data_IF_656595071705
#
_entry.id   IF_656595071705
#
_cell.length_a   1.000
_cell.length_b   1.000
_cell.length_c   1.000
_cell.angle_alpha   90.00
_cell.angle_beta   90.00
_cell.angle_gamma   90.00
#
_symmetry.space_group_name_H-M   'P 1'
#
loop_
_entity.id
_entity.type
_entity.pdbx_description
1 polymer ?
#
# COMPACT_ATOMS: atom_id res chain seq x y z
N UNK A 1 -5.62 24.40 2.08
CA UNK A 1 -4.31 24.14 1.53
C UNK A 1 -4.55 22.42 1.43
N UNK A 2 -4.08 22.15 0.02
CA UNK A 2 -4.30 20.59 -0.41
C UNK A 2 -3.30 19.66 0.13
N UNK A 3 -3.90 19.25 1.27
CA UNK A 3 -2.30 18.31 2.06
C UNK A 3 -2.39 17.18 1.02
N UNK A 4 -1.57 16.95 0.18
CA UNK A 4 -1.45 15.30 0.14
C UNK A 4 -1.00 14.60 1.05
N UNK A 5 -1.51 13.21 0.96
CA UNK A 5 -1.25 12.17 2.11
C UNK A 5 0.30 11.82 1.77
N UNK A 6 0.89 11.78 2.81
CA UNK A 6 2.77 10.71 2.66
C UNK A 6 2.38 9.83 2.57
N UNK A 7 3.23 8.68 1.51
CA UNK A 7 2.55 7.63 0.76
C UNK A 7 3.35 6.41 2.24
N UNK A 8 4.18 6.90 3.08
CA UNK A 8 4.64 6.42 4.48
C UNK A 8 3.26 6.59 5.34
N UNK A 9 2.45 7.59 5.20
CA UNK A 9 1.05 7.51 6.23
C UNK A 9 0.02 6.11 5.94
N UNK A 10 0.15 6.10 4.15
CA UNK A 10 -0.70 5.30 3.83
C UNK A 10 -0.24 3.79 3.57
N UNK A 11 0.78 3.49 3.83
CA UNK A 11 1.41 2.21 4.49
C UNK A 11 1.39 2.04 5.70
N UNK A 12 1.88 2.63 6.93
CA UNK A 12 1.35 2.49 8.22
C UNK A 12 0.05 2.05 8.18
N UNK A 13 -0.94 3.01 7.86
CA UNK A 13 -2.02 2.65 7.98
C UNK A 13 -2.56 1.25 7.11
N UNK A 14 -2.44 0.99 6.26
CA UNK A 14 -2.29 -0.58 5.69
C UNK A 14 -2.18 -1.16 6.10
N UNK A 15 -0.32 -1.46 6.90
CA UNK A 15 0.06 -2.41 7.70
C UNK A 15 -1.05 -2.17 9.07
N UNK A 16 -1.75 -1.26 9.53
CA UNK A 16 -2.75 -1.31 10.85
C UNK A 16 -4.07 -1.82 10.21
N UNK A 17 -4.62 -1.73 8.61
CA UNK A 17 -5.83 -2.38 8.69
C UNK A 17 -5.60 -4.33 8.43
N UNK A 18 -4.27 -4.17 7.46
CA UNK A 18 -3.89 -5.70 7.58
C UNK A 18 -3.38 -6.69 8.54
N UNK A 19 -3.18 -6.22 10.13
CA UNK A 19 -3.56 -6.98 11.26
C UNK A 19 -4.50 -6.79 11.77
N UNK A 20 -5.00 -8.37 11.43
CA UNK A 20 -6.45 -8.67 12.59
C UNK A 20 -6.74 -8.23 13.87
N UNK A 21 -5.28 -8.13 14.80
CA UNK A 21 -5.74 -8.02 15.87
C UNK A 21 -6.05 -6.69 16.24
N UNK A 22 -6.18 -5.65 15.06
CA UNK A 22 -7.00 -4.55 15.08
C UNK A 22 -8.78 -4.55 15.04
N UNK A 23 -8.69 -5.31 14.46
CA UNK A 23 -10.45 -5.62 14.32
C UNK A 23 -11.03 -6.19 15.64
N UNK A 24 -12.64 -5.39 15.33
CA UNK A 24 -12.89 -4.52 14.39
C UNK A 24 -12.51 -3.21 14.76
N UNK A 25 -12.24 -2.57 13.43
CA UNK A 25 -11.58 -1.35 13.20
C UNK A 25 -12.61 0.03 12.87
N UNK A 26 -12.53 1.35 12.54
CA UNK A 26 -13.20 2.61 11.98
C UNK A 26 -12.00 3.31 11.05
N UNK A 27 -11.92 3.51 9.98
CA UNK A 27 -11.27 4.34 9.47
C UNK A 27 -11.79 5.50 8.77
N UNK A 28 -11.58 6.62 9.72
CA UNK A 28 -12.28 8.09 8.99
C UNK A 28 -11.33 9.06 8.98
N UNK A 29 -11.61 9.82 8.28
CA UNK A 29 -10.82 11.62 8.14
C UNK A 29 -11.86 12.27 8.57
N UNK A 30 -12.03 13.59 8.55
CA UNK A 30 -13.08 14.92 8.52
C UNK A 30 -13.97 14.15 7.99
N UNK A 31 -14.30 14.17 6.63
CA UNK A 31 -15.61 13.46 5.64
C UNK A 31 -15.77 12.19 5.40
N UNK A 32 -14.55 11.56 4.88
CA UNK A 32 -14.34 9.63 5.07
C UNK A 32 -14.16 10.12 3.37
N UNK A 33 -13.57 11.62 2.65
CA UNK A 33 -13.63 11.55 1.21
C UNK A 33 -12.11 11.25 0.69
N UNK A 34 -11.18 12.26 1.02
CA UNK A 34 -10.13 11.99 -0.15
C UNK A 34 -8.66 11.18 0.83
N UNK A 35 -8.10 11.47 2.12
CA UNK A 35 -7.72 10.71 3.03
C UNK A 35 -8.01 9.18 3.31
N UNK A 36 -9.25 8.95 3.38
CA UNK A 36 -9.61 7.48 3.24
C UNK A 36 -9.62 6.99 2.20
N UNK A 37 -10.85 7.77 1.24
CA UNK A 37 -10.47 7.23 -0.13
C UNK A 37 -9.37 6.80 -1.11
N UNK A 38 -8.44 7.37 -0.57
CA UNK A 38 -6.83 7.09 -0.85
C UNK A 38 -6.20 5.46 -0.40
N UNK A 39 -6.78 5.81 1.16
CA UNK A 39 -6.01 4.60 1.57
C UNK A 39 -6.75 3.55 1.35
N UNK A 40 -8.71 3.54 1.44
CA UNK A 40 -9.03 2.06 0.84
C UNK A 40 -8.61 2.00 -0.35
N UNK A 41 -8.37 3.04 -1.51
CA UNK A 41 -8.26 2.42 -2.77
C UNK A 41 -6.70 1.85 -2.82
N UNK A 42 -5.81 2.12 -2.08
CA UNK A 42 -4.80 1.64 -2.43
C UNK A 42 -5.16 0.08 -1.83
N UNK A 43 -6.20 -0.18 -0.37
CA UNK A 43 -6.51 -1.70 -0.03
C UNK A 43 -6.92 -2.36 -1.16
N UNK A 44 -8.16 -1.50 -2.09
CA UNK A 44 -8.68 -2.31 -3.15
C UNK A 44 -7.06 -2.61 -4.05
N UNK A 45 -6.36 -2.07 -4.00
CA UNK A 45 -5.12 -2.27 -5.29
C UNK A 45 -4.06 -3.57 -4.54
N UNK A 46 -4.40 -4.01 -3.30
CA UNK A 46 -3.79 -4.62 -2.85
C UNK A 46 -4.50 -6.16 -3.05
N UNK A 47 -5.89 -5.55 -2.91
CA UNK A 47 -6.86 -6.92 -2.99
C UNK A 47 -6.85 -7.68 -4.54
N UNK A 48 -6.63 -6.59 -5.36
CA UNK A 48 -5.93 -7.18 -6.97
C UNK A 48 -7.57 -6.54 -7.58
N UNK A 49 -8.05 -5.29 -7.32
CA UNK A 49 -9.25 -4.95 -7.39
C UNK A 49 -8.60 -4.01 -9.47
N UNK A 50 -9.36 -3.93 -10.40
CA UNK A 50 -9.02 -3.14 -11.49
C UNK A 50 -8.85 -1.75 -11.01
N UNK A 51 -8.35 -0.55 -11.30
CA UNK A 51 -8.10 0.63 -11.28
C UNK A 51 -9.85 0.88 -11.91
N UNK A 52 -10.48 0.85 -12.63
CA UNK A 52 -11.93 0.93 -13.24
C UNK A 52 -12.41 0.65 -11.95
N UNK A 53 -12.90 -0.15 -11.59
CA UNK A 53 -13.57 -0.59 -10.20
C UNK A 53 -13.52 0.66 -8.93
N UNK A 54 -11.60 0.41 -8.35
CA UNK A 54 -11.63 0.72 -7.48
C UNK A 54 -11.84 3.33 -7.65
N UNK A 55 -11.81 3.15 -9.14
CA UNK A 55 -12.19 4.69 -9.16
C UNK A 55 -13.70 4.46 -9.31
N UNK A 56 -14.47 3.72 -9.73
CA UNK A 56 -15.89 3.88 -9.22
C UNK A 56 -15.67 4.22 -8.03
N UNK A 57 -15.40 2.99 -7.03
CA UNK A 57 -15.87 2.82 -5.69
C UNK A 57 -15.55 4.52 -5.06
N UNK A 58 -14.08 4.78 -5.23
CA UNK A 58 -13.48 6.44 -5.17
C UNK A 58 -14.42 7.23 -5.44
N UNK A 59 -14.78 7.93 -6.54
CA UNK A 59 -15.41 9.25 -6.64
C UNK A 59 -17.17 8.27 -6.16
N UNK A 60 -17.72 7.51 -6.20
CA UNK A 60 -18.98 7.11 -5.09
C UNK A 60 -18.66 7.90 -4.27
N UNK A 61 -18.02 7.44 -2.89
CA UNK A 61 -17.59 8.04 -1.68
C UNK A 61 -17.28 9.23 -1.51
N UNK A 62 -16.38 10.20 -3.04
CA UNK A 62 -15.98 11.05 -2.73
C UNK A 62 -16.55 12.35 -3.12
N UNK A 63 -18.10 11.76 -3.65
CA UNK A 63 -18.93 12.79 -4.83
C UNK A 63 -19.61 13.88 -3.63
N UNK A 64 -19.47 15.28 -4.09
CA UNK A 64 -19.67 15.78 -5.27
C UNK A 64 -17.75 16.44 -5.74
N UNK A 65 -17.03 16.22 -4.60
CA UNK A 65 -15.97 16.55 -4.27
C UNK A 65 -14.38 15.88 -4.64
N UNK A 66 -14.78 14.95 -5.76
CA UNK A 66 -13.69 13.85 -6.25
C UNK A 66 -12.59 14.44 -6.86
N UNK A 67 -11.22 14.38 -6.57
CA UNK A 67 -10.04 14.96 -7.09
C UNK A 67 -9.09 13.73 -7.73
N UNK A 68 -8.37 14.36 -9.04
CA UNK A 68 -7.60 13.97 -9.99
C UNK A 68 -6.83 13.21 -9.15
N UNK A 69 -5.88 14.02 -8.73
CA UNK A 69 -4.50 13.76 -7.66
C UNK A 69 -4.75 12.82 -6.38
N UNK A 70 -5.93 12.39 -6.12
CA UNK A 70 -5.94 11.41 -5.25
C UNK A 70 -6.09 9.98 -6.15
N UNK A 71 -6.68 9.78 -7.34
CA UNK A 71 -6.77 8.65 -8.10
C UNK A 71 -5.56 8.46 -9.03
N UNK A 72 -5.04 9.30 -9.15
CA UNK A 72 -3.01 9.35 -9.59
C UNK A 72 -2.49 8.97 -8.23
N UNK A 73 -2.52 9.16 -7.19
CA UNK A 73 -2.13 8.89 -5.95
C UNK A 73 -2.31 6.96 -6.13
N UNK A 74 -3.25 6.67 -5.95
CA UNK A 74 -4.11 5.29 -6.06
C UNK A 74 -3.28 4.45 -7.13
N UNK A 75 -3.46 5.16 -8.52
CA UNK A 75 -2.65 4.33 -9.52
C UNK A 75 -1.44 3.93 -9.14
N UNK A 76 -0.52 4.84 -8.93
CA UNK A 76 1.28 5.53 -8.71
C UNK A 76 1.35 4.75 -7.26
N UNK A 77 0.80 4.12 -6.10
CA UNK A 77 1.21 3.74 -4.73
C UNK A 77 1.59 2.40 -5.39
N UNK A 78 3.23 1.78 -5.50
CA UNK A 78 3.42 0.54 -5.06
C UNK A 78 3.26 -0.23 -4.03
N UNK A 79 2.05 -1.23 -4.48
CA UNK A 79 2.10 -2.18 -3.16
C UNK A 79 2.75 -2.72 -2.67
N UNK A 80 4.28 -2.69 -3.63
CA UNK A 80 5.36 -3.62 -2.32
C UNK A 80 5.57 -2.71 -1.12
N UNK A 81 5.54 -1.57 -1.13
CA UNK A 81 5.74 -0.95 0.27
C UNK A 81 5.21 -1.37 1.57
N UNK A 82 3.86 -2.17 1.16
CA UNK A 82 3.28 -2.65 2.85
C UNK A 82 4.19 -3.63 2.95
N UNK A 83 4.50 -4.79 2.48
CA UNK A 83 4.82 -5.80 2.48
C UNK A 83 6.03 -5.69 3.84
N UNK A 84 7.09 -5.12 3.69
CA UNK A 84 7.67 -4.99 4.62
C UNK A 84 7.61 -5.25 6.83
N UNK A 85 6.63 -4.12 6.79
CA UNK A 85 5.48 -3.71 7.53
C UNK A 85 4.75 -4.99 8.06
N UNK A 86 4.23 -5.98 7.49
CA UNK A 86 3.11 -6.55 7.16
C UNK A 86 3.44 -8.08 8.24
N UNK A 87 2.78 -8.49 9.34
CA UNK A 87 3.54 -9.77 9.89
C UNK A 87 2.49 -10.99 9.17
N UNK A 88 2.92 -11.73 8.44
CA UNK A 88 1.94 -12.30 7.71
C UNK A 88 1.36 -13.69 8.61
N UNK A 89 1.21 -14.10 9.91
CA UNK A 89 0.68 -14.60 10.70
C UNK A 89 -0.53 -14.09 11.36
N UNK A 90 -0.60 -12.25 11.33
CA UNK A 90 -1.49 -11.60 11.24
C UNK A 90 -2.72 -11.39 10.24
N UNK A 91 -2.17 -11.69 9.28
CA UNK A 91 -2.97 -11.39 8.24
C UNK A 91 -4.40 -11.54 8.07
N UNK A 92 -5.55 -10.69 7.99
CA UNK A 92 -7.07 -11.48 8.47
C UNK A 92 -7.49 -12.54 6.98
N UNK A 93 -8.06 -13.56 7.13
CA UNK A 93 -8.37 -14.74 6.02
C UNK A 93 -9.25 -14.20 4.70
N UNK A 94 -9.77 -13.00 4.68
CA UNK A 94 -10.05 -12.44 3.68
C UNK A 94 -9.00 -11.84 2.58
N UNK A 95 -7.93 -11.30 3.00
CA UNK A 95 -6.37 -10.77 2.19
C UNK A 95 -6.44 -11.60 1.32
N UNK A 96 -7.12 -11.38 -0.12
CA UNK A 96 -6.74 -11.92 -1.22
C UNK A 96 -5.29 -11.25 -2.32
N UNK A 97 -3.98 -11.27 -1.19
CA UNK A 97 -3.05 -10.95 -1.26
C UNK A 97 -2.06 -11.58 -2.26
N UNK A 98 -1.61 -11.02 -3.36
CA UNK A 98 -0.80 -11.65 -4.09
C UNK A 98 0.68 -11.71 -3.20
N UNK A 99 0.69 -13.36 -3.22
CA UNK A 99 2.37 -13.21 -2.03
C UNK A 99 3.46 -13.39 -3.34
N UNK A 100 3.28 -12.11 -4.21
CA UNK A 100 4.76 -11.71 -4.91
C UNK A 100 5.69 -10.94 -3.96
N UNK A 101 7.12 -11.62 -3.36
CA UNK A 101 7.88 -10.49 -2.87
C UNK A 101 8.37 -10.92 -1.56
N UNK A 102 7.47 -11.93 -1.16
CA UNK A 102 8.51 -12.62 0.09
C UNK A 102 9.60 -13.29 0.40
N UNK A 103 10.13 -13.35 -0.81
CA UNK A 103 11.13 -13.92 -1.38
C UNK A 103 12.45 -12.97 -2.00
N UNK A 104 12.03 -11.86 -1.85
CA UNK A 104 12.99 -10.68 -2.64
C UNK A 104 14.44 -9.84 -1.71
N UNK A 105 13.89 -10.15 -0.15
CA UNK A 105 14.69 -9.16 0.64
C UNK A 105 16.12 -9.89 0.93
N UNK A 106 15.96 -11.00 0.53
CA UNK A 106 17.21 -11.49 1.15
C UNK A 106 18.56 -11.99 0.60
N UNK A 107 18.23 -10.94 -0.65
CA UNK A 107 19.28 -11.18 -2.06
C UNK A 107 19.93 -9.74 -2.31
N UNK A 108 20.79 -8.91 -1.41
CA UNK A 108 22.05 -8.13 -2.14
C UNK A 108 22.71 -7.62 -1.04
N UNK A 109 23.69 -8.47 -0.76
CA UNK A 109 25.26 -7.95 0.14
C UNK A 109 26.08 -9.36 0.74
N UNK A 110 26.68 -9.89 -0.28
CA UNK A 110 27.62 -10.34 -0.18
C UNK A 110 27.88 -11.10 -2.31
N UNK A 111 28.91 -9.84 -2.44
CA UNK A 111 29.82 -9.86 -4.08
C UNK A 111 30.20 -8.33 -4.27
N UNK A 112 31.43 -7.99 -3.58
CA UNK A 112 32.65 -6.67 -3.90
C UNK A 112 33.37 -7.37 -2.84
N UNK A 113 34.18 -8.57 -3.04
CA UNK A 113 35.58 -9.05 -2.95
C UNK A 113 36.15 -10.02 -3.64
N UNK A 114 35.95 -9.45 -5.00
CA UNK A 114 37.41 -10.18 -5.54
C UNK A 114 37.65 -9.38 -6.68
N UNK A 115 38.51 -8.41 -6.68
CA UNK A 115 39.34 -7.47 -7.51
C UNK A 115 40.71 -7.09 -6.86
N UNK A 116 41.60 -8.10 -6.52
CA UNK A 116 42.63 -8.05 -6.28
C UNK A 116 44.21 -9.15 -6.15
N UNK A 117 44.22 -9.65 -6.63
CA UNK A 117 44.59 -10.97 -7.23
C UNK A 117 45.56 -11.45 -8.33
N UNK A 118 46.42 -10.24 -8.85
CA UNK A 118 47.09 -10.15 -10.19
C UNK A 118 48.10 -9.19 -10.48
N UNK A 119 48.87 -9.26 -9.74
CA UNK A 119 50.19 -8.68 -9.83
C UNK A 119 51.48 -9.87 -10.06
N UNK A 120 51.55 -10.58 -11.38
CA UNK A 120 52.95 -10.90 -11.67
C UNK A 120 53.08 -11.05 -12.84
#
# INVERSE_FOLDING_TARGET
MLTKVPEETVTAVLATILDQRNHPLLIHCNKGKHRTGCVIGCLRKLQQWSLTTIFDEYRRFSYPKARSMDQEFIELYRESAVWPEIIPRYLPSWAVLVKGDLSRSNATQEDTEEVDIRGM
#
